data_IF_173640430210
#
_entry.id   IF_173640430210
#
_cell.length_a   1.000
_cell.length_b   1.000
_cell.length_c   1.000
_cell.angle_alpha   90.00
_cell.angle_beta   90.00
_cell.angle_gamma   90.00
#
_symmetry.space_group_name_H-M   'P 1'
#
loop_
_entity.id
_entity.type
_entity.pdbx_description
1 polymer ?
#
# COMPACT_ATOMS: atom_id res chain seq x y z
N UNK A 1 -28.92 -20.62 -19.25
CA UNK A 1 -27.58 -20.60 -19.11
C UNK A 1 -27.05 -19.34 -18.81
N UNK A 2 -27.20 -18.11 -19.33
CA UNK A 2 -26.57 -17.19 -19.81
C UNK A 2 -25.88 -16.49 -18.12
N UNK A 3 -27.14 -16.37 -17.63
CA UNK A 3 -27.16 -15.84 -16.08
C UNK A 3 -26.23 -16.67 -15.05
N UNK A 4 -25.95 -17.80 -15.05
CA UNK A 4 -24.61 -18.67 -14.61
C UNK A 4 -23.31 -17.99 -14.58
N UNK A 5 -23.09 -18.20 -16.23
CA UNK A 5 -21.75 -17.48 -16.78
C UNK A 5 -21.67 -15.79 -16.50
N UNK A 6 -22.60 -15.05 -16.34
CA UNK A 6 -22.26 -13.80 -15.78
C UNK A 6 -22.14 -13.39 -14.29
N UNK A 7 -23.04 -14.63 -13.26
CA UNK A 7 -22.41 -14.78 -11.74
C UNK A 7 -20.91 -15.49 -11.77
N UNK A 8 -21.08 -16.15 -12.24
CA UNK A 8 -19.26 -17.08 -12.28
C UNK A 8 -18.19 -15.58 -12.84
N UNK A 9 -18.16 -14.93 -14.06
CA UNK A 9 -17.46 -13.73 -14.07
C UNK A 9 -17.71 -12.86 -12.91
N UNK A 10 -18.93 -12.44 -12.29
CA UNK A 10 -18.61 -11.05 -11.55
C UNK A 10 -18.08 -11.93 -10.43
N UNK A 11 -17.95 -13.26 -10.17
CA UNK A 11 -17.61 -13.83 -8.76
C UNK A 11 -15.52 -13.70 -9.23
N UNK A 12 -15.34 -13.88 -10.37
CA UNK A 12 -13.70 -14.14 -10.88
C UNK A 12 -13.41 -13.03 -10.74
N UNK A 13 -14.04 -11.69 -11.23
CA UNK A 13 -13.31 -10.13 -10.62
C UNK A 13 -13.60 -9.41 -9.44
N UNK A 14 -14.36 -10.33 -8.51
CA UNK A 14 -14.37 -10.34 -7.15
C UNK A 14 -13.54 -10.54 -6.20
N UNK A 15 -12.75 -12.16 -7.40
CA UNK A 15 -11.74 -12.74 -6.31
C UNK A 15 -10.50 -11.94 -6.68
N UNK A 16 -10.71 -11.82 -8.14
CA UNK A 16 -9.35 -10.58 -8.47
C UNK A 16 -9.14 -9.22 -7.73
N UNK A 17 -10.09 -8.57 -7.61
CA UNK A 17 -9.91 -7.22 -6.78
C UNK A 17 -9.50 -7.56 -5.43
N UNK A 18 -9.87 -8.62 -4.44
CA UNK A 18 -9.46 -9.48 -3.22
C UNK A 18 -7.61 -10.02 -3.39
N UNK A 19 -7.51 -10.68 -4.37
CA UNK A 19 -6.22 -11.29 -4.49
C UNK A 19 -5.28 -10.14 -4.95
N UNK A 20 -5.55 -9.00 -5.86
CA UNK A 20 -4.80 -7.85 -5.73
C UNK A 20 -4.57 -6.90 -4.81
N UNK A 21 -5.89 -6.78 -4.19
CA UNK A 21 -5.81 -6.07 -2.68
C UNK A 21 -4.75 -6.54 -1.79
N UNK A 22 -5.17 -7.72 -0.96
CA UNK A 22 -4.06 -8.46 -0.64
C UNK A 22 -2.52 -8.27 -1.24
N UNK A 23 -2.41 -8.22 -2.04
CA UNK A 23 -0.62 -8.41 -2.72
C UNK A 23 -0.19 -6.98 -2.79
N UNK A 24 -0.91 -5.58 -2.53
CA UNK A 24 -1.04 -4.55 -2.33
C UNK A 24 -0.36 -4.30 -0.69
N UNK A 25 -1.64 -4.57 0.07
CA UNK A 25 -1.25 -4.76 1.52
C UNK A 25 0.06 -5.77 1.98
N UNK A 26 0.13 -6.91 1.83
CA UNK A 26 1.46 -7.19 1.86
C UNK A 26 2.38 -6.60 1.59
N UNK A 27 2.63 -6.68 0.23
CA UNK A 27 3.87 -5.34 -0.22
C UNK A 27 4.33 -4.42 0.52
N UNK A 28 3.24 -3.56 1.10
CA UNK A 28 3.16 -2.44 2.16
C UNK A 28 3.24 -2.50 3.51
N UNK A 29 3.10 -3.89 3.88
CA UNK A 29 3.04 -3.63 5.42
C UNK A 29 4.73 -3.68 5.29
N UNK A 30 5.66 -4.25 4.89
CA UNK A 30 7.16 -4.61 5.42
C UNK A 30 7.88 -3.01 5.40
N UNK A 31 7.20 -2.28 4.33
CA UNK A 31 7.65 -1.01 4.12
C UNK A 31 7.59 -0.06 5.25
N UNK A 32 6.34 -0.14 5.60
CA UNK A 32 5.92 0.71 6.80
C UNK A 32 6.31 0.06 8.31
N UNK A 33 6.53 -0.74 8.54
CA UNK A 33 7.22 -1.57 9.61
C UNK A 33 8.39 -1.03 10.13
N UNK A 34 9.16 -1.24 9.00
CA UNK A 34 10.78 -0.62 9.24
C UNK A 34 11.20 -0.51 7.94
N UNK A 35 11.09 1.06 7.99
CA UNK A 35 11.04 1.80 6.49
C UNK A 35 12.99 1.38 6.51
N UNK A 36 13.34 1.44 5.22
CA UNK A 36 15.22 0.72 5.29
C UNK A 36 15.84 2.32 5.97
N UNK A 37 15.56 3.57 5.71
CA UNK A 37 16.60 4.11 6.41
C UNK A 37 16.26 4.71 8.15
N UNK A 38 15.48 4.06 8.74
CA UNK A 38 15.50 4.13 10.06
C UNK A 38 16.01 3.37 10.68
N UNK A 39 15.91 2.02 10.25
CA UNK A 39 16.09 0.62 10.73
C UNK A 39 17.85 0.64 10.47
N UNK A 40 18.14 1.08 9.27
CA UNK A 40 19.70 1.20 8.79
C UNK A 40 21.08 2.18 9.84
N UNK A 41 20.10 3.22 10.72
CA UNK A 41 20.67 3.69 11.23
C UNK A 41 21.43 5.34 10.82
N UNK A 42 21.06 5.29 9.83
CA UNK A 42 21.22 6.65 9.07
C UNK A 42 21.37 8.20 9.76
N UNK A 43 20.01 7.59 10.71
CA UNK A 43 19.70 9.15 11.71
C UNK A 43 20.79 8.70 12.89
N UNK A 44 20.72 7.71 13.18
CA UNK A 44 21.77 7.41 14.83
C UNK A 44 23.38 7.69 14.67
N UNK A 45 23.74 7.87 13.30
CA UNK A 45 25.22 8.45 12.59
C UNK A 45 25.33 9.64 12.19
N UNK A 46 24.05 10.28 11.86
CA UNK A 46 24.19 11.77 11.59
C UNK A 46 24.59 11.98 12.40
N UNK A 47 23.55 11.64 13.65
CA UNK A 47 24.35 12.64 15.48
C UNK A 47 25.69 12.33 15.54
N UNK A 48 26.36 11.11 14.92
CA UNK A 48 27.79 11.07 15.30
C UNK A 48 28.48 11.85 14.69
N UNK A 49 28.24 12.08 13.37
CA UNK A 49 28.28 12.91 12.40
C UNK A 49 28.47 14.48 12.46
N UNK A 50 27.36 14.86 13.21
CA UNK A 50 27.23 16.36 13.14
C UNK A 50 28.00 16.72 14.44
N UNK A 51 28.67 15.94 15.35
CA UNK A 51 29.22 15.97 16.53
C UNK A 51 30.91 16.32 15.88
N UNK A 52 30.93 15.39 15.82
CA UNK A 52 32.32 15.13 14.21
C UNK A 52 32.54 16.11 14.08
N UNK A 53 31.70 16.78 13.36
CA UNK A 53 31.82 18.48 12.34
C UNK A 53 31.54 19.74 12.95
N UNK A 54 31.10 19.57 14.05
CA UNK A 54 30.86 20.59 14.99
C UNK A 54 32.25 21.34 15.13
N UNK A 55 32.23 22.57 14.51
CA UNK A 55 33.37 23.85 14.53
C UNK A 55 33.62 24.24 12.70
N UNK A 56 32.77 23.11 12.00
CA UNK A 56 33.49 22.65 10.26
C UNK A 56 32.56 23.31 9.67
N UNK A 57 32.05 24.68 9.76
CA UNK A 57 30.76 25.27 9.22
C UNK A 57 30.39 24.51 7.60
N UNK A 58 31.35 24.35 6.62
CA UNK A 58 31.72 23.83 5.42
C UNK A 58 31.47 23.14 4.85
N UNK A 59 31.67 21.42 6.05
CA UNK A 59 31.42 20.26 6.42
C UNK A 59 30.07 19.95 6.31
N UNK A 60 29.16 21.03 7.09
CA UNK A 60 27.92 20.68 8.17
C UNK A 60 26.68 21.35 7.11
N UNK A 61 26.73 22.36 6.23
CA UNK A 61 26.05 22.48 5.35
C UNK A 61 25.60 21.26 3.80
N UNK A 62 26.75 20.68 3.18
CA UNK A 62 26.32 18.79 2.53
C UNK A 62 25.48 18.35 3.35
N UNK A 63 25.91 17.97 4.82
CA UNK A 63 25.29 16.77 5.67
C UNK A 63 23.79 17.23 5.61
N UNK A 64 23.40 19.04 5.95
CA UNK A 64 22.14 19.39 6.23
C UNK A 64 21.67 19.08 4.77
N UNK A 65 21.67 19.18 3.92
CA UNK A 65 21.65 18.63 2.19
C UNK A 65 21.35 17.40 1.75
N UNK A 66 22.21 16.16 2.04
CA UNK A 66 21.84 15.44 2.11
C UNK A 66 20.76 14.87 3.40
N UNK A 67 20.22 15.47 4.36
CA UNK A 67 19.32 15.30 4.90
C UNK A 67 18.31 15.50 4.39
N UNK A 68 18.16 16.48 4.10
CA UNK A 68 16.99 17.13 3.01
C UNK A 68 16.47 16.66 2.14
N UNK A 69 17.28 15.86 1.43
CA UNK A 69 16.88 14.79 0.32
C UNK A 69 16.84 13.52 0.36
N UNK A 70 16.97 13.01 1.63
CA UNK A 70 17.05 11.92 2.14
C UNK A 70 15.65 12.11 2.90
N UNK A 71 15.09 12.61 3.59
CA UNK A 71 13.81 13.28 4.26
C UNK A 71 12.59 13.49 2.98
N UNK A 72 13.21 14.43 2.10
CA UNK A 72 11.91 13.83 1.29
C UNK A 72 12.14 12.63 -0.10
N UNK A 73 13.13 12.26 -0.35
CA UNK A 73 12.80 10.94 -0.68
C UNK A 73 11.89 9.80 0.31
N UNK A 74 12.18 9.90 1.45
CA UNK A 74 11.35 9.21 2.87
C UNK A 74 9.90 9.37 2.72
N UNK A 75 9.62 10.91 2.64
CA UNK A 75 8.24 11.35 2.67
C UNK A 75 7.55 10.85 1.48
N UNK A 76 8.07 10.75 0.20
CA UNK A 76 7.79 10.34 -1.25
C UNK A 76 7.32 8.79 -0.95
N UNK A 77 8.22 8.28 -0.49
CA UNK A 77 7.92 7.38 -0.79
C UNK A 77 6.72 6.61 0.66
N UNK A 78 6.91 7.27 1.77
CA UNK A 78 5.84 7.05 2.54
C UNK A 78 4.01 7.33 2.29
N UNK A 79 4.03 8.16 1.11
CA UNK A 79 2.75 8.69 0.16
C UNK A 79 2.61 7.23 -0.62
N UNK A 80 3.81 6.87 -1.12
CA UNK A 80 3.78 5.27 -2.31
C UNK A 80 3.11 4.18 -1.33
N UNK A 81 3.69 4.41 -0.45
CA UNK A 81 3.24 3.55 0.43
C UNK A 81 1.37 2.96 0.75
N UNK A 82 1.39 4.78 1.34
CA UNK A 82 -0.02 4.89 1.81
C UNK A 82 -0.96 4.67 0.41
N UNK A 83 -0.68 5.38 -0.37
CA UNK A 83 -1.48 4.64 -1.53
C UNK A 83 -1.65 3.54 -1.71
N UNK A 84 -0.49 2.69 -1.91
CA UNK A 84 -0.87 0.96 -2.03
C UNK A 84 -1.46 0.06 -0.96
N UNK A 85 -1.47 0.61 0.42
CA UNK A 85 -2.19 0.37 1.80
C UNK A 85 -3.67 1.06 1.54
N UNK A 86 -3.74 2.01 1.32
CA UNK A 86 -5.20 2.35 0.84
C UNK A 86 -6.25 1.80 0.13
N UNK A 87 -5.51 2.06 -1.35
CA UNK A 87 -6.26 1.08 -2.50
C UNK A 87 -6.34 -0.57 -2.33
N UNK A 88 -5.07 -1.01 -1.67
CA UNK A 88 -5.02 -2.38 -0.86
C UNK A 88 -6.47 -2.67 -0.26
N UNK A 89 -6.75 -2.04 0.10
CA UNK A 89 -7.91 -1.79 1.87
C UNK A 89 -9.23 -2.24 0.52
N UNK A 90 -9.44 -0.81 -0.21
CA UNK A 90 -10.24 -0.44 -1.00
C UNK A 90 -11.02 -1.66 -1.94
N UNK A 91 -9.51 -2.09 -2.60
CA UNK A 91 -9.88 -3.31 -3.42
C UNK A 91 -10.46 -4.91 -2.37
N UNK A 92 -10.06 -4.75 -1.32
CA UNK A 92 -10.24 -6.05 -1.04
C UNK A 92 -12.12 -6.01 -0.41
N UNK A 93 -12.41 -4.77 -0.18
CA UNK A 93 -13.41 -4.29 0.95
C UNK A 93 -14.72 -4.43 -0.72
N UNK A 94 -14.09 -3.49 -1.52
CA UNK A 94 -15.11 -3.48 -3.47
C UNK A 94 -15.29 -4.93 -3.55
N UNK A 95 -14.46 -5.82 -3.30
CA UNK A 95 -14.44 -7.17 -4.18
C UNK A 95 -15.22 -8.11 -3.21
N UNK A 96 -15.10 -7.54 -2.14
CA UNK A 96 -16.17 -8.66 -0.95
C UNK A 96 -17.63 -8.08 -0.94
N UNK A 97 -17.42 -6.56 -1.26
CA UNK A 97 -18.97 -6.47 -1.54
C UNK A 97 -19.84 -6.44 -2.78
N UNK A 98 -18.85 -6.67 -3.94
CA UNK A 98 -19.69 -6.97 -5.08
C UNK A 98 -19.80 -8.81 -5.13
N UNK A 99 -19.16 -9.39 -4.73
CA UNK A 99 -19.59 -11.12 -4.22
C UNK A 99 -20.31 -10.94 -3.51
N UNK A 100 -20.85 -9.93 -2.39
CA UNK A 100 -22.08 -10.01 -1.59
C UNK A 100 -23.14 -9.90 -2.72
N UNK A 101 -22.99 -8.56 -2.96
CA UNK A 101 -24.37 -8.40 -3.83
C UNK A 101 -24.40 -9.20 -4.43
N UNK A 102 -23.48 -9.41 -5.56
CA UNK A 102 -24.20 -10.50 -6.85
C UNK A 102 -24.39 -11.80 -6.29
N UNK A 103 -23.92 -12.63 -4.93
CA UNK A 103 -24.53 -13.96 -4.69
C UNK A 103 -25.95 -13.28 -3.72
N UNK A 104 -26.33 -12.26 -3.16
CA UNK A 104 -27.62 -12.04 -2.84
C UNK A 104 -28.09 -11.72 -4.24
N UNK A 105 -28.35 -11.00 -5.08
CA UNK A 105 -29.12 -10.43 -5.88
C UNK A 105 -29.32 -11.72 -7.10
N UNK A 106 -28.55 -12.74 -6.98
CA UNK A 106 -28.71 -14.32 -7.61
C UNK A 106 -29.86 -15.44 -6.98
N UNK A 107 -29.76 -14.68 -5.41
CA UNK A 107 -30.70 -15.71 -4.75
C UNK A 107 -31.63 -15.36 -4.83
N UNK A 108 -32.37 -13.32 -4.86
CA UNK A 108 -33.24 -13.46 -4.82
C UNK A 108 -34.24 -13.36 -5.97
N UNK A 109 -33.67 -13.62 -7.14
CA UNK A 109 -34.49 -14.08 -8.12
C UNK A 109 -35.09 -14.61 -8.39
N UNK A 110 -36.26 -14.81 -8.60
CA UNK A 110 -38.12 -15.85 -8.83
C UNK A 110 -37.57 -17.04 -9.83
N UNK A 111 -37.70 -18.09 -9.86
CA UNK A 111 -37.38 -19.34 -10.41
C UNK A 111 -38.61 -19.10 -11.65
N UNK A 112 -39.18 -18.19 -11.80
CA UNK A 112 -39.97 -18.15 -12.99
C UNK A 112 -39.63 -18.02 -14.29
N UNK A 113 -39.29 -19.59 -14.83
CA UNK A 113 -38.52 -19.67 -16.67
C UNK A 113 -38.29 -21.56 -16.03
N UNK A 114 -39.28 -22.03 -15.78
CA UNK A 114 -39.15 -23.62 -16.25
C UNK A 114 -40.26 -23.94 -17.40
#
# INVERSE_FOLDING_TARGET
MLNRVALAFQLIIAALQVVVGCISFIWAIPLFADPPFLGNGLVREHGKLRRLLEGNEQALQPLQDLHAKLWWLFDNHMDGVLVALVAGIALIVSGVAQAAISVFLHSRRPQFGA
#
